data_IF_073837084267
#
_entry.id   IF_073837084267
#
_cell.length_a   1.000
_cell.length_b   1.000
_cell.length_c   1.000
_cell.angle_alpha   90.00
_cell.angle_beta   90.00
_cell.angle_gamma   90.00
#
_symmetry.space_group_name_H-M   'P 1'
#
loop_
_entity.id
_entity.type
_entity.pdbx_description
1 polymer ?
#
# COMPACT_ATOMS: atom_id res chain seq x y z
N UNK A 1 5.65 -2.52 6.62
CA UNK A 1 6.02 -2.70 5.03
C UNK A 1 5.70 -1.58 4.82
N UNK A 2 7.02 -1.17 3.77
CA UNK A 2 6.58 -0.04 2.96
C UNK A 2 5.98 -0.59 1.43
N UNK A 3 4.96 0.12 1.04
CA UNK A 3 3.74 -0.46 -0.20
C UNK A 3 3.96 0.81 -1.29
N UNK A 4 4.03 0.31 -2.42
CA UNK A 4 4.14 1.32 -3.88
C UNK A 4 3.30 0.95 -4.33
N UNK A 5 2.55 2.12 -4.58
CA UNK A 5 1.07 1.68 -5.89
C UNK A 5 1.16 2.78 -7.12
N UNK A 6 1.35 2.08 -8.10
CA UNK A 6 1.67 3.66 -9.66
C UNK A 6 0.65 3.71 -9.90
N UNK A 7 -0.46 4.35 -10.58
CA UNK A 7 -1.23 4.71 -11.61
C UNK A 7 -0.45 4.69 -13.55
N UNK A 8 -1.73 3.47 -13.31
CA UNK A 8 -1.60 2.80 -14.99
C UNK A 8 -0.98 3.77 -15.75
N UNK A 9 -0.22 3.94 -16.67
CA UNK A 9 0.23 4.50 -17.63
C UNK A 9 1.22 5.23 -17.05
N UNK A 10 1.40 5.51 -15.50
CA UNK A 10 2.16 6.85 -14.86
C UNK A 10 1.77 8.09 -15.30
N UNK A 11 0.61 8.18 -15.15
CA UNK A 11 -0.65 9.16 -15.57
C UNK A 11 -0.63 10.37 -14.01
N UNK A 12 -0.53 11.63 -14.43
CA UNK A 12 -0.58 12.80 -13.45
C UNK A 12 -2.16 12.75 -13.29
N UNK A 13 -2.89 12.07 -12.52
CA UNK A 13 -4.01 11.87 -11.99
C UNK A 13 -4.61 12.44 -10.60
N UNK A 14 -3.59 12.03 -9.49
CA UNK A 14 -3.76 12.10 -8.38
C UNK A 14 -3.55 13.69 -8.15
N UNK A 15 -5.11 14.31 -7.62
CA UNK A 15 -4.88 15.97 -6.89
C UNK A 15 -5.04 15.31 -5.49
N UNK A 16 -5.26 16.78 -4.88
CA UNK A 16 -5.17 16.36 -3.17
C UNK A 16 -6.90 15.91 -3.24
N UNK A 17 -8.26 16.26 -3.77
CA UNK A 17 -9.01 15.64 -3.81
C UNK A 17 -9.30 14.20 -3.94
N UNK A 18 -8.28 13.36 -5.36
CA UNK A 18 -8.39 12.13 -5.22
C UNK A 18 -7.32 11.67 -3.98
N UNK A 19 -6.49 12.41 -3.47
CA UNK A 19 -5.34 11.30 -2.62
C UNK A 19 -6.22 11.65 -1.17
N UNK A 20 -6.89 12.50 -1.25
CA UNK A 20 -8.23 12.20 0.14
C UNK A 20 -8.77 11.04 0.26
N UNK A 21 -9.55 10.75 -1.12
CA UNK A 21 -10.61 9.68 -1.41
C UNK A 21 -9.49 8.20 -0.90
N UNK A 22 -8.21 7.94 -1.80
CA UNK A 22 -7.71 7.59 -1.85
C UNK A 22 -6.64 6.71 -0.20
N UNK A 23 -7.05 8.25 0.58
CA UNK A 23 -6.64 7.99 1.76
C UNK A 23 -7.34 7.05 3.03
N UNK A 24 -8.52 7.46 2.41
CA UNK A 24 -9.89 7.21 3.14
C UNK A 24 -9.88 5.53 3.22
N UNK A 25 -10.32 5.49 1.84
CA UNK A 25 -10.57 4.19 1.31
C UNK A 25 -9.37 3.07 1.30
N UNK A 26 -8.39 3.38 1.96
CA UNK A 26 -6.96 2.74 2.46
C UNK A 26 -7.04 2.02 3.55
N UNK A 27 -7.37 3.34 4.40
CA UNK A 27 -7.53 3.08 5.67
C UNK A 27 -8.84 2.13 6.03
N UNK A 28 -9.92 2.26 5.55
CA UNK A 28 -10.93 1.55 5.62
C UNK A 28 -10.65 -0.22 5.49
N UNK A 29 -9.78 -0.17 4.04
CA UNK A 29 -9.44 -1.43 3.73
C UNK A 29 -8.15 -2.13 4.41
N UNK A 30 -7.45 -1.02 5.05
CA UNK A 30 -6.60 -1.77 6.44
C UNK A 30 -6.95 -2.07 7.53
N UNK A 31 -8.37 -1.39 8.04
CA UNK A 31 -9.05 -1.79 9.54
C UNK A 31 -9.60 -2.99 8.98
N UNK A 32 -10.61 -3.45 8.13
CA UNK A 32 -10.68 -4.75 7.36
C UNK A 32 -9.77 -5.73 7.68
N UNK A 33 -8.63 -5.44 7.67
CA UNK A 33 -7.90 -6.80 7.48
C UNK A 33 -6.68 -6.75 9.05
N UNK A 34 -7.33 -5.83 9.66
CA UNK A 34 -6.43 -5.84 10.99
C UNK A 34 -5.14 -5.08 11.25
N UNK A 35 -4.58 -4.35 9.65
CA UNK A 35 -3.75 -3.50 9.55
C UNK A 35 -3.67 -2.06 9.76
N UNK A 36 -2.57 -1.96 10.63
CA UNK A 36 -2.70 -0.24 10.79
C UNK A 36 -1.74 0.60 9.40
N UNK A 37 -2.17 1.21 9.17
CA UNK A 37 -1.44 2.64 8.45
C UNK A 37 -0.87 3.36 9.28
N UNK A 38 0.38 3.16 8.96
CA UNK A 38 1.24 4.36 10.07
C UNK A 38 1.63 5.77 9.02
N UNK A 39 1.86 5.83 7.84
CA UNK A 39 2.19 6.77 6.79
C UNK A 39 1.57 6.80 5.40
N UNK A 40 0.78 7.89 4.57
CA UNK A 40 0.20 7.60 3.75
C UNK A 40 0.49 8.82 3.21
N UNK A 41 1.47 8.98 1.95
CA UNK A 41 1.78 9.75 0.95
C UNK A 41 1.59 9.09 -0.04
N UNK A 42 2.28 10.44 -1.19
CA UNK A 42 2.33 10.05 -2.76
C UNK A 42 2.18 11.63 -3.29
N UNK A 43 2.47 11.08 -4.97
CA UNK A 43 2.63 12.70 -5.23
C UNK A 43 1.72 11.98 -6.93
N UNK A 44 1.59 12.84 -8.01
CA UNK A 44 0.57 12.75 -9.05
C UNK A 44 0.52 11.37 -9.47
N UNK A 45 1.20 10.55 -9.50
CA UNK A 45 1.41 9.46 -10.60
C UNK A 45 1.31 8.11 -8.93
N UNK A 46 1.79 8.18 -8.35
CA UNK A 46 2.03 6.88 -7.63
C UNK A 46 1.59 7.37 -5.96
N UNK A 47 1.05 6.56 -4.96
CA UNK A 47 1.55 6.48 -3.50
C UNK A 47 2.05 5.52 -2.88
N UNK A 48 2.40 5.85 -1.54
CA UNK A 48 3.81 5.19 -0.70
C UNK A 48 2.27 4.96 0.32
N UNK A 49 2.76 3.64 0.77
CA UNK A 49 1.71 3.18 2.10
C UNK A 49 2.99 2.61 3.39
N UNK A 50 3.06 3.28 4.48
CA UNK A 50 3.60 2.32 5.64
C UNK A 50 2.96 1.67 6.50
N UNK A 51 3.06 0.63 6.60
CA UNK A 51 1.76 -0.32 7.11
C UNK A 51 2.58 -1.29 8.19
N UNK A 52 1.92 -1.24 8.91
CA UNK A 52 2.03 -2.40 10.08
C UNK A 52 1.13 -3.73 10.10
N UNK A 53 1.58 -4.71 9.59
CA UNK A 53 0.91 -5.43 9.72
C UNK A 53 1.36 -7.13 10.53
N UNK A 54 0.22 -7.96 10.85
CA UNK A 54 1.04 -9.32 11.40
C UNK A 54 1.22 -10.03 10.54
N UNK A 55 2.23 -10.88 10.71
CA UNK A 55 2.42 -12.37 9.90
C UNK A 55 1.54 -12.91 9.52
N UNK A 56 0.43 -12.95 9.89
CA UNK A 56 -0.77 -14.16 9.24
C UNK A 56 -1.23 -13.53 8.03
N UNK A 57 -1.24 -12.22 7.71
CA UNK A 57 -1.67 -11.51 6.63
C UNK A 57 -1.09 -11.83 5.57
N UNK A 58 -2.01 -12.31 4.52
CA UNK A 58 -1.35 -12.75 2.96
C UNK A 58 -1.17 -10.88 2.36
N UNK A 59 -0.29 -10.64 2.33
CA UNK A 59 0.39 -9.43 1.28
C UNK A 59 -0.21 -9.55 0.34
N UNK A 60 -0.42 -10.54 -0.83
CA UNK A 60 -1.28 -10.20 -1.90
C UNK A 60 -2.51 -10.19 -1.59
N UNK A 61 -3.20 -10.35 -0.70
CA UNK A 61 -4.86 -10.22 -0.70
C UNK A 61 -5.00 -8.88 -0.38
N UNK A 62 -4.28 -8.45 0.13
CA UNK A 62 -4.22 -7.02 1.21
C UNK A 62 -4.10 -6.13 0.01
N UNK A 63 -3.18 -6.70 -0.63
CA UNK A 63 -2.70 -4.88 -1.91
C UNK A 63 -4.06 -5.75 -3.16
N UNK A 64 -4.35 -6.57 -2.92
CA UNK A 64 -5.43 -6.59 -4.26
C UNK A 64 -6.69 -5.81 -3.83
N UNK A 65 -6.94 -6.20 -2.77
CA UNK A 65 -8.20 -5.62 -2.00
C UNK A 65 -8.23 -4.04 -2.31
N UNK A 66 -7.01 -3.69 -1.76
CA UNK A 66 -6.12 -1.76 -2.06
C UNK A 66 -7.22 -1.30 -3.20
N UNK A 67 -5.68 -1.75 -4.06
CA UNK A 67 -5.71 -1.73 -5.61
C UNK A 67 -7.88 -1.70 -6.07
N UNK A 68 -8.44 -2.90 -5.76
CA UNK A 68 -9.99 -3.35 -6.60
C UNK A 68 -10.36 -2.23 -5.75
N UNK A 69 -10.78 -1.70 -4.76
CA UNK A 69 -11.61 -0.80 -4.73
C UNK A 69 -11.18 0.76 -4.18
N UNK A 70 -9.79 0.83 -3.88
CA UNK A 70 -9.65 2.36 -4.70
C UNK A 70 -9.62 2.64 -5.88
N UNK A 71 -9.44 1.50 -6.73
CA UNK A 71 -9.82 1.85 -8.64
C UNK A 71 -11.25 2.03 -8.89
N UNK A 72 -11.89 1.34 -7.85
CA UNK A 72 -13.74 1.31 -7.79
C UNK A 72 -14.01 2.82 -7.66
N UNK A 73 -13.79 2.98 -6.49
CA UNK A 73 -14.10 4.23 -5.43
C UNK A 73 -13.64 5.58 -6.15
N UNK A 74 -12.13 5.71 -7.18
CA UNK A 74 -11.93 6.86 -7.63
C UNK A 74 -12.98 7.06 -8.98
N UNK A 75 -13.29 5.52 -10.00
CA UNK A 75 -13.85 5.87 -10.93
C UNK A 75 -14.98 6.29 -11.00
N UNK A 76 -16.22 5.56 -9.84
CA UNK A 76 -17.02 5.85 -9.66
C UNK A 76 -17.61 7.92 -9.10
N UNK A 77 -16.49 8.03 -8.10
CA UNK A 77 -16.55 9.71 -7.67
C UNK A 77 -15.65 10.58 -8.62
N UNK A 78 -14.43 9.96 -9.36
CA UNK A 78 -13.72 10.99 -10.21
C UNK A 78 -13.47 11.06 -11.51
N UNK A 79 -14.58 9.69 -12.09
CA UNK A 79 -14.55 9.95 -13.24
C UNK A 79 -14.31 10.97 -14.19
N UNK A 80 -14.83 12.05 -14.10
CA UNK A 80 -15.02 13.21 -14.42
C UNK A 80 -13.64 14.26 -14.88
N UNK A 81 -12.86 13.99 -13.52
CA UNK A 81 -11.27 14.49 -13.78
C UNK A 81 -10.33 13.80 -13.85
N UNK A 82 -10.50 12.32 -14.01
CA UNK A 82 -9.56 11.47 -14.75
C UNK A 82 -9.68 10.77 -15.59
N UNK A 83 -10.49 11.09 -16.79
CA UNK A 83 -11.29 10.54 -17.78
C UNK A 83 -10.40 10.78 -19.30
N UNK A 84 -9.86 11.91 -19.10
CA UNK A 84 -9.23 12.71 -19.94
C UNK A 84 -7.82 12.14 -20.32
N UNK A 85 -7.33 11.83 -19.66
CA UNK A 85 -5.96 11.20 -18.76
C UNK A 85 -6.08 9.63 -19.21
N UNK A 86 -6.34 9.18 -18.26
CA UNK A 86 -6.91 7.73 -18.25
C UNK A 86 -8.06 6.63 -18.44
N UNK A 87 -7.88 6.35 -19.68
CA UNK A 87 -9.58 5.87 -20.71
C UNK A 87 -9.28 4.06 -20.41
N UNK A 88 -8.28 3.82 -19.67
CA UNK A 88 -8.57 2.70 -20.03
C UNK A 88 -9.37 2.16 -18.21
N UNK A 89 -9.65 0.46 -17.97
CA UNK A 89 -10.20 0.41 -17.19
C UNK A 89 -10.03 0.35 -15.77
N UNK A 90 -8.63 0.54 -15.55
CA UNK A 90 -7.83 0.41 -14.46
C UNK A 90 -7.51 1.64 -14.00
N UNK A 91 -7.58 2.02 -12.67
CA UNK A 91 -6.76 2.81 -12.10
C UNK A 91 -5.53 2.75 -11.85
N UNK A 92 -4.93 1.32 -11.19
CA UNK A 92 -3.65 0.97 -11.24
C UNK A 92 -3.01 0.32 -12.18
N UNK A 93 -1.51 0.39 -12.02
CA UNK A 93 -0.27 -0.56 -12.56
C UNK A 93 -1.17 -1.69 -12.11
N UNK A 94 -0.51 -3.26 -13.27
CA UNK A 94 -0.70 -4.49 -12.59
C UNK A 94 0.20 -4.90 -11.07
N UNK A 95 1.29 -4.38 -11.71
CA UNK A 95 2.54 -4.48 -10.47
C UNK A 95 2.21 -3.80 -9.64
N UNK A 96 3.42 -3.70 -8.09
CA UNK A 96 3.12 -3.26 -7.21
C UNK A 96 4.52 -3.13 -6.86
N UNK A 97 5.30 -2.71 -5.57
CA UNK A 97 6.28 -2.69 -4.75
C UNK A 97 6.04 -2.97 -3.22
N UNK A 98 6.47 -4.04 -2.21
CA UNK A 98 6.93 -4.35 -1.19
C UNK A 98 7.59 -4.10 -0.59
N UNK A 99 8.08 -3.58 0.50
CA UNK A 99 9.97 -3.71 1.01
C UNK A 99 9.25 -4.23 2.36
N UNK A 100 10.09 -4.92 3.34
CA UNK A 100 10.04 -5.40 4.22
C UNK A 100 10.56 -3.80 5.12
N UNK A 101 10.19 -3.25 6.44
CA UNK A 101 10.84 -2.07 6.81
C UNK A 101 10.94 -2.54 8.26
N UNK A 102 12.41 -2.55 8.61
CA UNK A 102 13.08 -3.36 10.10
C UNK A 102 13.38 -1.94 10.85
N UNK A 103 13.46 -1.80 11.68
CA UNK A 103 14.57 -0.99 12.39
C UNK A 103 15.72 -1.36 12.71
N UNK A 104 17.05 -0.69 12.51
CA UNK A 104 18.43 -1.53 12.75
C UNK A 104 18.38 -1.84 13.85
N UNK A 105 17.72 -1.65 15.03
CA UNK A 105 17.84 -2.29 16.47
C UNK A 105 17.06 -4.00 16.83
N UNK A 106 16.34 -4.27 15.76
CA UNK A 106 15.84 -5.48 15.51
C UNK A 106 16.86 -6.38 14.83
N UNK A 107 17.68 -5.82 13.66
CA UNK A 107 18.60 -6.22 13.57
C UNK A 107 20.04 -7.25 14.39
N UNK A 108 20.48 -6.36 15.35
CA UNK A 108 21.45 -6.77 16.41
C UNK A 108 20.59 -7.33 17.36
N UNK A 109 19.33 -7.09 17.56
CA UNK A 109 18.66 -8.22 18.64
C UNK A 109 18.62 -9.83 18.36
N UNK A 110 17.86 -9.59 17.10
CA UNK A 110 17.57 -11.04 16.61
C UNK A 110 19.13 -11.77 16.03
N UNK A 111 20.16 -11.00 15.92
CA UNK A 111 21.48 -11.77 16.11
C UNK A 111 22.13 -12.68 17.49
N UNK A 112 21.51 -11.63 18.22
CA UNK A 112 22.02 -11.60 20.23
C UNK A 112 21.02 -13.01 20.07
N UNK A 113 19.70 -12.56 19.77
CA UNK A 113 18.78 -13.67 20.01
C UNK A 113 19.51 -15.46 19.51
N UNK A 114 19.69 -15.35 18.27
CA UNK A 114 20.05 -16.09 17.55
C UNK A 114 21.64 -17.25 18.61
N UNK A 115 22.39 -16.20 18.83
CA UNK A 115 23.72 -16.79 19.36
C UNK A 115 23.22 -17.23 20.92
N UNK A 116 22.37 -16.75 21.42
CA UNK A 116 22.07 -17.15 22.69
C UNK A 116 21.13 -17.93 22.67
N UNK A 117 20.35 -18.62 21.59
CA UNK A 117 19.58 -19.92 21.50
C UNK A 117 20.63 -21.13 21.68
N UNK A 118 20.30 -22.37 22.63
CA UNK A 118 21.23 -23.40 22.89
C UNK A 118 20.80 -24.22 21.86
N UNK A 119 21.92 -24.85 21.14
CA UNK A 119 22.08 -25.75 20.23
C UNK A 119 20.82 -27.06 20.51
N UNK A 120 20.30 -27.63 19.76
CA UNK A 120 20.01 -29.01 19.88
C UNK A 120 21.40 -30.12 20.41
N UNK A 121 21.01 -31.01 21.11
CA UNK A 121 22.11 -32.05 21.96
C UNK A 121 21.39 -33.13 20.52
#
# INVERSE_FOLDING_TARGET
MHLILVVAYRRKVINASIMNTLRQTVTEVCDSFSVRVIEFSGEMDHVHLLLESLPTIRISDLVRTIKSVTSCRIRTHHWNEIKSKLWGKRFWTRSYCVLSVGDGANTETIKKYIQNQRSPS
#
